data_IF_446568415840
#
_entry.id   IF_446568415840
#
_cell.length_a   1.000
_cell.length_b   1.000
_cell.length_c   1.000
_cell.angle_alpha   90.00
_cell.angle_beta   90.00
_cell.angle_gamma   90.00
#
_symmetry.space_group_name_H-M   'P 1'
#
loop_
_entity.id
_entity.type
_entity.pdbx_description
1 polymer ?
#
# COMPACT_ATOMS: atom_id res chain seq x y z
N UNK A 1 25.35 14.23 -13.29
CA UNK A 1 24.17 14.54 -13.66
C UNK A 1 23.30 13.63 -13.98
N UNK A 2 21.82 13.23 -13.49
CA UNK A 2 21.05 12.46 -13.75
C UNK A 2 20.36 12.71 -15.57
N UNK A 3 20.10 11.80 -16.56
CA UNK A 3 19.44 11.58 -17.76
C UNK A 3 18.48 12.80 -17.83
N UNK A 4 17.75 12.73 -16.65
CA UNK A 4 16.13 13.49 -16.91
C UNK A 4 16.57 15.34 -16.63
N UNK A 5 17.39 15.02 -15.78
CA UNK A 5 18.02 16.67 -15.01
C UNK A 5 18.80 17.24 -16.40
N UNK A 6 19.80 16.53 -17.36
CA UNK A 6 20.70 16.65 -18.56
C UNK A 6 19.53 17.11 -19.82
N UNK A 7 18.52 15.91 -19.80
CA UNK A 7 17.43 16.11 -20.87
C UNK A 7 16.38 18.03 -20.42
N UNK A 8 16.29 17.88 -19.42
CA UNK A 8 15.38 19.25 -18.78
C UNK A 8 16.26 20.27 -18.96
N UNK A 9 17.55 20.38 -19.00
CA UNK A 9 18.57 21.64 -18.57
C UNK A 9 18.53 21.80 -20.27
N UNK A 10 18.56 20.95 -21.22
CA UNK A 10 18.67 20.99 -22.50
C UNK A 10 17.22 21.56 -23.26
N UNK A 11 16.44 20.95 -22.63
CA UNK A 11 15.39 21.49 -22.75
C UNK A 11 14.64 23.17 -22.97
N UNK A 12 15.24 23.53 -21.30
CA UNK A 12 14.97 25.30 -21.24
C UNK A 12 15.78 25.60 -21.88
N UNK A 13 17.22 25.48 -22.69
CA UNK A 13 18.12 26.02 -23.06
C UNK A 13 17.72 26.61 -24.70
N UNK A 14 16.78 25.30 -25.23
CA UNK A 14 16.63 25.29 -26.56
C UNK A 14 15.19 26.07 -26.72
N UNK A 15 15.17 26.50 -28.71
CA UNK A 15 14.44 27.61 -28.83
C UNK A 15 12.90 27.13 -27.89
N UNK A 16 12.38 28.20 -26.84
CA UNK A 16 10.94 27.55 -26.77
C UNK A 16 10.05 27.36 -27.43
N UNK A 17 8.74 26.82 -27.05
CA UNK A 17 7.27 26.80 -27.66
C UNK A 17 7.74 25.91 -28.67
N UNK A 18 6.10 25.86 -29.64
CA UNK A 18 6.48 24.90 -30.51
C UNK A 18 6.72 24.81 -31.89
N UNK A 19 7.85 23.52 -32.25
CA UNK A 19 8.66 23.52 -33.51
C UNK A 19 7.81 23.09 -34.52
N UNK A 20 7.69 23.50 -35.81
CA UNK A 20 6.98 23.20 -36.86
C UNK A 20 7.78 22.55 -38.11
N UNK A 21 7.47 22.07 -39.10
CA UNK A 21 8.30 21.77 -40.34
C UNK A 21 7.82 23.39 -41.43
N UNK A 22 8.86 23.73 -41.93
CA UNK A 22 8.20 24.56 -42.82
C UNK A 22 7.31 24.67 -43.81
N UNK A 23 7.20 23.45 -44.45
CA UNK A 23 6.83 22.35 -45.66
C UNK A 23 6.60 21.49 -44.94
N UNK A 24 5.45 20.66 -45.37
CA UNK A 24 4.97 19.44 -45.57
C UNK A 24 5.21 18.78 -46.65
N UNK A 25 4.79 19.56 -47.67
CA UNK A 25 5.02 18.81 -49.07
C UNK A 25 6.32 18.72 -49.56
N UNK A 26 6.66 17.79 -49.21
CA UNK A 26 8.42 17.31 -49.52
C UNK A 26 8.31 17.03 -50.97
N UNK A 27 8.96 17.77 -52.35
CA UNK A 27 9.63 17.36 -53.22
C UNK A 27 10.59 16.72 -53.03
N UNK A 28 11.01 16.07 -54.54
CA UNK A 28 12.27 14.88 -54.53
C UNK A 28 13.60 15.99 -54.43
N UNK A 29 14.31 15.81 -53.76
CA UNK A 29 15.55 16.79 -53.14
C UNK A 29 15.35 17.81 -52.41
N UNK A 30 14.22 17.74 -51.77
CA UNK A 30 14.09 19.05 -50.98
C UNK A 30 14.25 18.58 -49.73
N UNK A 31 14.47 19.56 -48.86
CA UNK A 31 15.17 19.71 -47.21
C UNK A 31 13.94 19.92 -46.52
N UNK A 32 13.86 19.36 -45.08
CA UNK A 32 12.70 19.98 -44.18
C UNK A 32 13.94 20.80 -43.34
N UNK A 33 12.81 21.89 -43.48
CA UNK A 33 13.60 22.77 -42.19
C UNK A 33 12.30 22.56 -40.86
N UNK A 34 12.69 22.58 -39.66
CA UNK A 34 12.40 22.73 -38.48
C UNK A 34 12.74 24.49 -38.07
N UNK A 35 11.56 24.58 -37.35
CA UNK A 35 11.82 26.45 -37.19
C UNK A 35 10.35 26.74 -35.81
N UNK A 36 10.02 27.45 -35.52
CA UNK A 36 8.95 28.27 -34.70
C UNK A 36 7.83 28.90 -35.55
N UNK A 37 6.49 29.50 -35.27
CA UNK A 37 5.66 30.22 -36.20
C UNK A 37 6.72 31.62 -35.74
N UNK A 38 7.04 32.33 -34.75
CA UNK A 38 7.86 33.41 -33.81
C UNK A 38 8.73 33.74 -34.92
N UNK A 39 9.48 32.87 -35.88
CA UNK A 39 10.55 33.05 -36.31
C UNK A 39 10.34 33.58 -37.59
N UNK A 40 10.29 35.12 -37.67
CA UNK A 40 9.52 35.20 -38.96
C UNK A 40 10.71 36.33 -39.03
N UNK A 41 11.80 36.71 -40.38
CA UNK A 41 12.16 38.14 -40.32
C UNK A 41 12.62 38.41 -42.18
N UNK A 42 11.55 38.04 -42.85
CA UNK A 42 11.07 37.72 -44.14
C UNK A 42 11.26 37.11 -44.90
N UNK A 43 12.36 35.56 -44.02
CA UNK A 43 12.12 34.21 -44.23
C UNK A 43 12.30 33.77 -42.92
N UNK A 44 11.85 32.36 -43.10
CA UNK A 44 11.61 31.48 -42.27
C UNK A 44 13.46 31.49 -41.37
N UNK A 45 13.56 31.59 -40.42
CA UNK A 45 15.10 31.55 -39.82
C UNK A 45 14.67 30.24 -38.74
N UNK A 46 15.61 28.73 -40.02
CA UNK A 46 15.41 27.50 -39.42
C UNK A 46 16.19 27.11 -38.05
N UNK A 47 15.54 26.23 -37.29
CA UNK A 47 16.55 26.03 -35.85
C UNK A 47 17.54 24.83 -36.12
N UNK A 48 16.36 23.69 -37.21
CA UNK A 48 17.70 22.37 -38.13
C UNK A 48 17.21 22.09 -39.36
N UNK A 49 18.38 21.78 -40.18
CA UNK A 49 17.63 21.73 -41.72
C UNK A 49 17.91 20.41 -41.74
N UNK A 50 17.27 19.25 -42.08
CA UNK A 50 17.09 17.97 -42.32
C UNK A 50 17.45 17.73 -43.63
N UNK A 51 18.60 16.81 -44.07
CA UNK A 51 18.44 16.71 -45.76
C UNK A 51 17.41 15.35 -46.12
N UNK A 52 16.95 16.07 -47.32
CA UNK A 52 15.57 15.27 -47.88
C UNK A 52 16.49 13.81 -48.53
N UNK A 53 17.40 14.22 -49.32
CA UNK A 53 17.97 13.39 -50.69
C UNK A 53 16.82 13.38 -51.55
N UNK A 54 17.68 12.79 -52.53
CA UNK A 54 16.64 12.57 -54.14
C UNK A 54 17.66 11.88 -55.03
N UNK A 55 16.90 11.81 -56.24
CA UNK A 55 18.08 11.33 -57.12
C UNK A 55 19.13 11.83 -58.07
N UNK A 56 19.15 13.19 -57.69
CA UNK A 56 19.79 14.12 -58.26
C UNK A 56 20.99 13.62 -56.99
N UNK A 57 20.99 13.80 -55.69
CA UNK A 57 21.60 13.08 -54.91
C UNK A 57 22.55 11.72 -54.52
N UNK A 58 21.75 11.18 -55.48
CA UNK A 58 21.69 9.45 -55.53
C UNK A 58 20.79 8.54 -53.86
N UNK A 59 20.49 9.54 -53.08
CA UNK A 59 19.49 9.12 -51.97
C UNK A 59 18.05 9.10 -52.22
N UNK A 60 17.85 8.22 -52.97
CA UNK A 60 15.85 7.75 -53.12
C UNK A 60 15.80 7.03 -52.30
N UNK A 61 14.72 6.44 -51.78
CA UNK A 61 13.85 5.11 -51.51
C UNK A 61 14.97 4.23 -50.94
N UNK A 62 15.13 3.98 -49.35
CA UNK A 62 14.36 4.23 -48.52
C UNK A 62 14.72 5.31 -47.81
N UNK A 63 15.48 5.86 -48.18
CA UNK A 63 16.49 7.31 -47.25
C UNK A 63 15.58 8.47 -47.50
N UNK A 64 15.02 9.01 -48.60
CA UNK A 64 13.57 10.45 -48.33
C UNK A 64 12.69 9.92 -47.27
N UNK A 65 12.04 9.03 -47.27
CA UNK A 65 10.77 8.61 -46.32
C UNK A 65 11.47 8.48 -45.31
N UNK A 66 12.43 8.17 -44.95
CA UNK A 66 13.30 7.94 -43.20
C UNK A 66 13.73 9.27 -42.53
N UNK A 67 14.31 10.27 -43.68
CA UNK A 67 14.48 11.44 -43.25
C UNK A 67 13.03 12.54 -43.17
N UNK A 68 12.27 12.47 -43.57
CA UNK A 68 10.68 12.71 -43.64
C UNK A 68 10.57 12.31 -42.04
N UNK A 69 10.04 11.05 -42.07
CA UNK A 69 9.94 10.40 -40.53
C UNK A 69 10.83 11.31 -39.43
N UNK A 70 11.94 11.14 -39.58
CA UNK A 70 12.86 12.41 -38.73
C UNK A 70 12.47 13.56 -38.33
N UNK A 71 12.29 14.54 -39.46
CA UNK A 71 11.57 15.63 -39.61
C UNK A 71 10.82 15.79 -38.48
N UNK A 72 9.53 14.89 -39.02
CA UNK A 72 8.74 14.76 -38.12
C UNK A 72 8.74 14.59 -36.99
N UNK A 73 9.40 13.36 -36.50
CA UNK A 73 10.02 13.12 -35.05
C UNK A 73 10.54 14.32 -34.34
N UNK A 74 11.31 14.88 -34.45
CA UNK A 74 11.94 16.44 -34.11
C UNK A 74 11.53 17.22 -34.24
N UNK A 75 10.29 17.66 -34.97
CA UNK A 75 9.48 18.48 -34.29
C UNK A 75 8.45 18.67 -33.53
N UNK A 76 7.87 17.39 -33.47
CA UNK A 76 7.15 16.75 -32.65
C UNK A 76 7.84 16.50 -31.02
N UNK A 77 9.06 16.02 -30.88
CA UNK A 77 9.46 15.51 -29.81
C UNK A 77 10.56 17.51 -29.42
N UNK A 78 9.92 18.35 -29.77
CA UNK A 78 10.08 19.57 -29.59
C UNK A 78 10.63 20.19 -27.91
N UNK A 79 10.93 21.25 -27.10
CA UNK A 79 11.57 21.09 -26.03
C UNK A 79 10.01 21.21 -25.00
N UNK A 80 9.33 22.05 -25.33
CA UNK A 80 7.90 22.20 -24.60
C UNK A 80 7.40 21.26 -24.59
N UNK A 81 7.30 19.97 -25.64
CA UNK A 81 6.29 18.64 -25.36
C UNK A 81 7.65 17.54 -24.29
N UNK A 82 8.58 18.04 -24.69
CA UNK A 82 9.71 17.03 -23.42
C UNK A 82 9.24 17.72 -21.87
N UNK A 83 9.47 19.05 -22.02
CA UNK A 83 9.52 19.50 -20.19
C UNK A 83 8.01 19.05 -19.90
N UNK A 84 6.61 19.60 -21.11
CA UNK A 84 5.71 18.68 -20.02
C UNK A 84 5.66 17.05 -19.82
N UNK A 85 6.26 16.71 -20.52
CA UNK A 85 6.49 15.02 -20.48
C UNK A 85 7.45 14.43 -19.35
N UNK A 86 8.55 15.38 -18.80
CA UNK A 86 9.05 15.29 -17.73
C UNK A 86 8.37 16.00 -16.54
N UNK A 87 7.87 16.84 -16.97
CA UNK A 87 6.81 17.36 -15.62
C UNK A 87 5.72 16.04 -15.03
N UNK A 88 5.14 15.72 -15.94
CA UNK A 88 4.18 14.67 -15.48
C UNK A 88 4.44 13.11 -14.95
N UNK A 89 6.01 13.14 -15.55
CA UNK A 89 6.62 12.22 -14.64
C UNK A 89 7.36 12.34 -13.16
N UNK A 90 7.80 13.69 -13.19
CA UNK A 90 7.96 14.16 -11.67
C UNK A 90 6.79 14.02 -10.63
N UNK A 91 5.81 14.37 -11.42
CA UNK A 91 4.06 14.09 -10.77
C UNK A 91 3.99 12.99 -10.61
N UNK A 92 4.09 12.06 -11.07
CA UNK A 92 3.68 10.60 -10.99
C UNK A 92 5.33 9.87 -10.09
N UNK A 93 6.03 10.26 -9.92
CA UNK A 93 6.91 9.78 -9.27
C UNK A 93 6.88 9.75 -8.09
N UNK A 94 6.49 11.61 -7.57
CA UNK A 94 5.52 12.50 -6.25
C UNK A 94 4.80 11.21 -5.51
N UNK A 95 3.66 10.93 -6.91
CA UNK A 95 2.64 10.35 -6.29
C UNK A 95 2.72 8.78 -5.60
N UNK A 96 3.76 8.04 -6.49
CA UNK A 96 4.24 7.10 -6.30
C UNK A 96 4.79 6.78 -4.85
N UNK A 97 5.88 7.96 -4.33
CA UNK A 97 6.30 7.73 -3.13
C UNK A 97 5.59 8.40 -2.09
N UNK A 98 4.32 8.79 -2.20
CA UNK A 98 3.09 8.97 -1.33
C UNK A 98 2.55 8.00 -1.50
N UNK A 99 1.99 6.50 -2.52
CA UNK A 99 1.35 5.77 -1.99
C UNK A 99 2.34 4.89 -1.29
N UNK A 100 3.86 4.58 -1.44
CA UNK A 100 4.94 3.69 -0.62
C UNK A 100 4.72 4.09 0.69
N UNK A 101 4.86 5.32 0.66
CA UNK A 101 4.94 5.59 2.39
C UNK A 101 3.28 5.13 3.23
N UNK A 102 2.15 5.44 2.31
CA UNK A 102 0.81 4.96 3.17
C UNK A 102 0.63 4.01 2.90
N UNK A 103 1.48 2.99 1.95
CA UNK A 103 1.35 1.29 1.96
C UNK A 103 2.42 0.91 3.32
N UNK A 104 3.50 1.62 3.70
CA UNK A 104 4.53 1.21 4.72
C UNK A 104 3.63 1.33 6.23
N UNK A 105 3.09 2.28 6.41
CA UNK A 105 2.16 3.33 7.81
C UNK A 105 1.22 1.92 7.49
N UNK A 106 0.19 1.56 6.70
CA UNK A 106 -0.70 0.73 6.86
C UNK A 106 -0.32 -0.73 7.29
N UNK A 107 0.59 -1.22 6.76
CA UNK A 107 1.05 -2.31 6.84
C UNK A 107 1.69 -2.36 8.46
N UNK A 108 2.83 -1.39 8.94
CA UNK A 108 2.84 -1.39 10.23
C UNK A 108 1.45 -1.30 11.53
N UNK A 109 0.46 -0.63 11.00
CA UNK A 109 -1.06 -0.63 11.68
C UNK A 109 -1.69 -2.37 11.75
N UNK A 110 -1.53 -2.84 10.70
CA UNK A 110 -1.95 -4.19 10.37
C UNK A 110 -1.06 -5.32 11.13
N UNK A 111 0.22 -4.75 11.04
CA UNK A 111 1.27 -5.54 12.43
C UNK A 111 0.66 -5.45 13.68
N UNK A 112 0.32 -4.42 14.23
CA UNK A 112 0.08 -3.93 15.52
C UNK A 112 -1.47 -4.71 16.20
N UNK A 113 -2.39 -5.03 14.96
CA UNK A 113 -3.70 -5.23 15.02
C UNK A 113 -3.67 -6.55 15.14
N UNK A 114 -2.70 -7.75 13.93
CA UNK A 114 -2.66 -9.09 14.18
C UNK A 114 -1.76 -9.30 15.68
N UNK A 115 -1.13 -8.65 15.99
CA UNK A 115 0.35 -8.62 17.59
C UNK A 115 -1.27 -8.38 18.72
N UNK A 116 -1.94 -7.37 18.21
CA UNK A 116 -3.04 -7.27 19.91
C UNK A 116 -3.91 -8.58 19.66
N UNK A 117 -4.24 -8.91 18.36
CA UNK A 117 -5.49 -10.18 18.12
C UNK A 117 -4.33 -11.26 18.78
N UNK A 118 -3.55 -11.67 18.12
CA UNK A 118 -3.15 -12.88 19.14
C UNK A 118 -2.35 -12.97 20.60
N UNK A 119 -2.11 -11.88 21.28
CA UNK A 119 -2.01 -11.71 22.96
C UNK A 119 -3.88 -11.85 23.03
N UNK A 120 -4.50 -11.53 22.88
CA UNK A 120 -6.16 -11.64 23.12
C UNK A 120 -6.40 -13.09 23.08
N UNK A 121 -6.21 -13.47 21.71
CA UNK A 121 -6.18 -14.78 21.73
C UNK A 121 -5.61 -15.97 23.20
N UNK A 122 -4.57 -15.24 23.48
CA UNK A 122 -3.33 -16.38 24.57
C UNK A 122 -4.60 -15.98 25.96
N UNK A 123 -5.06 -14.84 25.60
CA UNK A 123 -5.65 -14.44 27.10
C UNK A 123 -6.54 -15.15 27.32
N UNK A 124 -7.67 -15.35 26.16
CA UNK A 124 -8.45 -16.05 26.16
C UNK A 124 -8.69 -17.67 26.85
N UNK A 125 -7.68 -18.21 25.50
CA UNK A 125 -7.05 -19.55 26.10
C UNK A 125 -6.70 -19.76 27.53
N UNK A 126 -5.84 -19.05 28.01
CA UNK A 126 -5.41 -19.23 29.60
C UNK A 126 -6.66 -18.80 30.08
N UNK A 127 -8.04 -17.92 29.97
CA UNK A 127 -8.94 -17.91 30.96
C UNK A 127 -9.96 -18.62 30.66
N UNK A 128 -9.99 -20.00 29.67
CA UNK A 128 -11.09 -20.93 29.58
C UNK A 128 -10.38 -22.19 29.85
N UNK A 129 -8.89 -22.41 29.95
CA UNK A 129 -8.30 -23.14 30.94
C UNK A 129 -8.72 -22.85 32.64
N UNK A 130 -8.67 -21.52 32.84
CA UNK A 130 -8.59 -21.57 34.39
C UNK A 130 -10.29 -21.61 34.74
N UNK A 131 -10.88 -21.47 34.32
CA UNK A 131 -12.67 -21.73 34.03
C UNK A 131 -12.97 -23.06 34.23
N UNK A 132 -12.35 -23.76 33.25
CA UNK A 132 -12.24 -25.18 33.26
C UNK A 132 -11.64 -25.78 34.32
N UNK A 133 -10.75 -25.84 34.94
CA UNK A 133 -10.23 -26.11 36.41
C UNK A 133 -11.24 -25.36 37.31
N UNK A 134 -11.53 -24.55 37.34
CA UNK A 134 -12.69 -23.80 38.79
C UNK A 134 -13.75 -24.60 38.89
N UNK A 135 -14.54 -24.94 37.39
CA UNK A 135 -15.56 -26.09 36.90
C UNK A 135 -15.56 -27.05 37.30
N UNK A 136 -14.01 -27.98 37.43
CA UNK A 136 -13.63 -28.79 38.03
C UNK A 136 -13.89 -29.20 39.36
N UNK A 137 -13.42 -28.14 40.03
CA UNK A 137 -13.09 -27.56 41.45
C UNK A 137 -14.69 -27.65 42.23
N UNK A 138 -15.65 -27.00 41.23
CA UNK A 138 -16.90 -26.93 41.79
C UNK A 138 -18.06 -28.28 41.62
N UNK A 139 -17.40 -28.96 40.62
CA UNK A 139 -18.13 -30.23 40.79
C UNK A 139 -17.56 -31.16 41.55
N UNK A 140 -16.28 -30.85 42.10
CA UNK A 140 -15.70 -32.04 43.37
C UNK A 140 -16.97 -32.23 44.92
N UNK A 141 -17.19 -32.95 45.51
CA UNK A 141 -18.66 -32.64 46.31
C UNK A 141 -17.82 -32.41 47.85
N UNK A 142 -18.24 -31.62 48.77
CA UNK A 142 -17.73 -31.25 50.06
C UNK A 142 -17.86 -32.29 50.96
N UNK A 143 -16.73 -32.73 51.80
CA UNK A 143 -16.83 -33.42 53.24
C UNK A 143 -17.12 -32.68 53.58
N UNK A 144 -18.21 -32.90 54.88
CA UNK A 144 -18.75 -32.61 56.13
C UNK A 144 -17.99 -32.98 57.16
N UNK A 145 -17.68 -32.40 58.34
CA UNK A 145 -17.49 -32.84 59.59
C UNK A 145 -18.00 -33.56 60.06
N UNK A 146 -17.46 -35.22 60.61
CA UNK A 146 -18.29 -35.73 61.85
C UNK A 146 -19.40 -35.40 62.52
N UNK A 147 -20.57 -35.72 62.73
CA UNK A 147 -21.42 -34.95 63.89
C UNK A 147 -20.70 -35.71 65.17
N UNK A 148 -20.17 -34.64 65.62
CA UNK A 148 -19.95 -34.82 67.37
C UNK A 148 -21.18 -34.99 68.38
N UNK A 149 -21.32 -35.93 69.05
CA UNK A 149 -22.06 -36.17 70.17
C UNK A 149 -21.71 -35.82 71.78
N UNK A 150 -22.39 -33.89 72.32
CA UNK A 150 -22.29 -34.15 73.74
C UNK A 150 -23.48 -34.87 74.43
N UNK A 151 -23.07 -35.27 75.32
CA UNK A 151 -24.38 -36.27 76.79
C UNK A 151 -25.20 -34.68 77.74
N UNK A 152 -26.20 -34.28 77.52
CA UNK A 152 -26.90 -33.40 78.03
C UNK A 152 -28.03 -33.96 78.40
N UNK A 153 -27.77 -33.96 79.90
CA UNK A 153 -29.27 -34.74 80.89
C UNK A 153 -29.34 -35.87 80.59
N UNK A 154 -28.60 -36.46 80.38
CA UNK A 154 -28.52 -38.12 79.95
C UNK A 154 -28.56 -38.41 78.26
N UNK A 155 -29.28 -37.62 77.74
CA UNK A 155 -29.64 -37.42 76.36
C UNK A 155 -28.42 -37.37 75.36
N UNK A 156 -28.06 -38.11 74.12
CA UNK A 156 -27.14 -37.87 73.37
C UNK A 156 -27.46 -36.38 72.60
N UNK A 157 -26.98 -35.34 72.71
CA UNK A 157 -27.27 -34.40 71.33
C UNK A 157 -26.40 -33.60 70.56
N UNK A 158 -26.78 -33.47 69.34
CA UNK A 158 -25.24 -32.94 68.22
C UNK A 158 -25.07 -31.66 68.56
N UNK A 159 -23.52 -32.21 68.48
CA UNK A 159 -22.60 -30.36 68.34
C UNK A 159 -23.01 -29.44 67.27
N UNK A 160 -23.44 -30.16 65.90
CA UNK A 160 -23.18 -29.59 64.66
C UNK A 160 -24.34 -30.16 63.66
N UNK A 161 -25.65 -29.88 63.89
CA UNK A 161 -26.80 -29.83 62.95
C UNK A 161 -26.37 -30.47 61.76
N UNK A 162 -25.74 -31.39 61.54
CA UNK A 162 -25.32 -31.53 60.15
C UNK A 162 -26.22 -31.17 59.09
N UNK A 163 -27.29 -31.61 59.04
CA UNK A 163 -28.61 -31.10 57.98
C UNK A 163 -28.78 -29.97 57.73
N UNK A 164 -28.53 -28.82 58.60
CA UNK A 164 -28.49 -27.45 58.39
C UNK A 164 -26.96 -27.25 57.78
N UNK A 165 -26.21 -27.51 58.39
CA UNK A 165 -24.77 -27.26 57.46
C UNK A 165 -24.61 -27.91 55.91
N UNK A 166 -26.00 -29.13 55.30
CA UNK A 166 -25.88 -29.70 54.25
C UNK A 166 -26.64 -28.79 53.12
N UNK A 167 -27.63 -27.88 54.00
CA UNK A 167 -28.79 -27.22 53.19
C UNK A 167 -28.18 -25.95 52.55
N UNK A 168 -27.20 -25.45 53.53
CA UNK A 168 -26.21 -24.63 53.74
C UNK A 168 -25.61 -24.39 52.36
N UNK A 169 -24.58 -25.98 52.43
CA UNK A 169 -23.70 -26.26 51.19
C UNK A 169 -24.92 -26.18 49.97
N UNK A 170 -25.49 -27.13 49.97
CA UNK A 170 -26.78 -26.81 48.91
C UNK A 170 -27.49 -25.91 48.43
N UNK A 171 -27.46 -24.77 49.24
CA UNK A 171 -27.87 -23.57 48.75
C UNK A 171 -26.76 -22.58 48.25
N UNK A 172 -25.56 -22.50 48.83
CA UNK A 172 -24.48 -22.20 48.25
C UNK A 172 -24.17 -22.88 46.48
N UNK A 173 -24.63 -24.01 45.91
CA UNK A 173 -24.18 -24.84 45.25
C UNK A 173 -24.01 -25.78 44.89
N UNK A 174 -22.90 -26.22 46.22
CA UNK A 174 -22.15 -26.98 45.94
C UNK A 174 -22.75 -28.60 46.06
N UNK A 175 -21.91 -29.88 45.96
CA UNK A 175 -22.51 -30.91 46.26
C UNK A 175 -21.51 -31.38 47.81
N UNK A 176 -22.71 -32.18 48.43
CA UNK A 176 -21.96 -33.22 49.60
C UNK A 176 -21.69 -34.64 49.17
N UNK A 177 -21.00 -35.19 49.54
CA UNK A 177 -20.00 -36.71 49.81
C UNK A 177 -21.74 -37.72 50.58
N UNK A 178 -21.82 -38.40 49.18
CA UNK A 178 -23.01 -38.89 49.49
C UNK A 178 -24.53 -38.42 49.09
N UNK A 179 -24.61 -37.24 48.50
CA UNK A 179 -25.57 -36.42 47.99
C UNK A 179 -25.98 -37.93 46.85
N UNK A 180 -27.30 -38.59 46.85
CA UNK A 180 -27.79 -39.25 45.77
C UNK A 180 -28.52 -38.66 44.58
#
# INVERSE_FOLDING_TARGET
>A
MDKFSELKAAAIAATPGQWILDDDSWSEGDNANVSTEERYDGRIVSIAQIEGGGSESGFDEPFSAEQQANARYIAAANPAVVLALLAELEAKDERIGELEAIATEYAGKFQKAQDAAKHLIIMNDSAQAEIAHLKTLLATPVWLPDVLFIKVSGSAVPVMHAVRVKERVHSAGFKCVGDE
#
